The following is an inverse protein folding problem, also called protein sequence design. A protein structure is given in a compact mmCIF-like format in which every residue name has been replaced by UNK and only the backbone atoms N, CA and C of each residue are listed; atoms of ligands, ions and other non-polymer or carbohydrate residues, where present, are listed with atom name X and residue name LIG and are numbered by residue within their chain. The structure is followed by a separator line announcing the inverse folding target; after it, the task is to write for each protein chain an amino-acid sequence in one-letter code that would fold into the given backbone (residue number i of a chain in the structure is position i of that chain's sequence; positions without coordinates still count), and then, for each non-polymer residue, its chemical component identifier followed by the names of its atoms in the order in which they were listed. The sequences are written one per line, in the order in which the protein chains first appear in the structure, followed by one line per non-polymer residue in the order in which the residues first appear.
data_IF_023588483343
#
_entry.id   IF_023588483343
#
_cell.length_a   1.000
_cell.length_b   1.000
_cell.length_c   1.000
_cell.angle_alpha   90.00
_cell.angle_beta   90.00
_cell.angle_gamma   90.00
#
_symmetry.space_group_name_H-M   'P 1'
#
loop_
_entity.id
_entity.type
_entity.pdbx_description
1 polymer ?
#
# COMPACT_ATOMS: atom_id res chain seq x y z
N UNK A 1 -7.57 -14.41 -18.35
CA UNK A 1 -6.78 -15.27 -17.34
C UNK A 1 -6.23 -16.09 -18.39
N UNK A 2 -5.17 -16.20 -18.21
CA UNK A 2 -3.89 -17.20 -18.71
C UNK A 2 -4.26 -18.48 -17.59
N UNK A 3 -4.44 -19.71 -18.25
CA UNK A 3 -4.55 -21.36 -17.31
C UNK A 3 -2.87 -21.86 -16.84
N UNK A 4 -2.35 -21.41 -15.58
CA UNK A 4 -1.48 -21.85 -14.93
C UNK A 4 -1.59 -23.08 -14.28
N UNK A 5 -1.16 -24.24 -14.73
CA UNK A 5 -1.06 -25.59 -13.81
C UNK A 5 0.20 -25.05 -12.61
N UNK A 6 -0.12 -25.51 -11.67
CA UNK A 6 0.69 -25.49 -9.69
C UNK A 6 0.55 -26.18 -9.49
N UNK A 7 1.21 -27.14 -8.71
CA UNK A 7 1.27 -28.04 -7.34
C UNK A 7 1.04 -26.79 -5.92
N UNK A 8 0.11 -27.68 -5.11
CA UNK A 8 0.35 -27.51 -4.19
C UNK A 8 0.60 -28.29 -2.64
N UNK A 9 1.15 -27.84 -1.74
CA UNK A 9 0.61 -29.16 -0.72
C UNK A 9 -0.45 -29.54 -0.27
N UNK A 10 -0.42 -30.49 0.45
CA UNK A 10 -1.48 -30.86 1.07
C UNK A 10 -2.14 -29.53 2.21
N UNK A 11 -1.44 -29.30 2.92
CA UNK A 11 -1.28 -28.39 4.29
C UNK A 11 -1.61 -26.98 3.37
N UNK A 12 -1.16 -26.79 2.53
CA UNK A 12 -1.34 -25.47 1.32
C UNK A 12 -3.10 -25.38 0.88
N UNK A 13 -3.42 -26.44 0.27
CA UNK A 13 -4.63 -26.82 -0.05
C UNK A 13 -5.68 -26.95 1.51
N UNK A 14 -5.56 -27.51 2.31
CA UNK A 14 -6.70 -27.48 2.81
C UNK A 14 -6.71 -25.90 3.89
N UNK A 15 -5.46 -25.01 3.68
CA UNK A 15 -5.55 -23.91 4.44
C UNK A 15 -6.31 -22.88 3.32
N UNK A 16 -6.03 -22.72 2.07
CA UNK A 16 -6.90 -22.42 0.84
C UNK A 16 -8.17 -21.97 0.88
N UNK A 17 -8.34 -23.68 1.02
CA UNK A 17 -10.09 -23.88 1.33
C UNK A 17 -10.41 -23.51 2.46
N UNK A 18 -10.04 -23.51 3.76
CA UNK A 18 -10.40 -23.27 5.14
C UNK A 18 -10.78 -21.91 4.54
N UNK A 19 -9.25 -21.01 4.13
CA UNK A 19 -9.93 -19.34 3.92
C UNK A 19 -10.86 -18.57 3.20
N UNK A 20 -10.94 -19.52 2.40
CA UNK A 20 -11.89 -19.46 1.34
C UNK A 20 -13.31 -19.60 1.44
N UNK A 21 -13.43 -20.55 2.64
CA UNK A 21 -15.21 -21.15 3.31
C UNK A 21 -15.01 -19.90 4.32
N UNK A 22 -14.42 -19.49 4.82
CA UNK A 22 -14.26 -18.61 6.03
C UNK A 22 -14.47 -16.62 5.08
N UNK A 23 -14.26 -16.59 4.09
CA UNK A 23 -14.23 -15.50 3.12
C UNK A 23 -15.63 -15.57 2.59
N UNK A 24 -16.28 -16.53 2.47
CA UNK A 24 -17.39 -17.21 1.15
C UNK A 24 -16.96 -16.19 -0.06
N UNK A 25 -15.57 -16.93 -0.62
CA UNK A 25 -15.20 -16.62 -1.73
C UNK A 25 -14.71 -18.22 -2.26
N UNK A 26 -14.10 -18.42 -3.62
CA UNK A 26 -13.53 -19.46 -4.58
C UNK A 26 -12.20 -19.12 -4.11
N UNK A 27 -11.58 -20.87 -3.71
CA UNK A 27 -9.99 -20.91 -3.53
C UNK A 27 -9.79 -20.03 -4.64
N UNK A 28 -10.13 -19.96 -5.85
CA UNK A 28 -9.02 -19.51 -7.23
C UNK A 28 -9.11 -17.98 -6.90
N UNK A 29 -10.65 -17.38 -6.11
CA UNK A 29 -10.54 -16.23 -5.94
C UNK A 29 -9.23 -15.73 -4.74
N UNK A 30 -9.22 -16.22 -3.49
CA UNK A 30 -8.49 -16.21 -3.11
C UNK A 30 -6.64 -16.39 -3.39
N UNK A 31 -6.37 -17.39 -4.52
CA UNK A 31 -4.99 -17.52 -4.82
C UNK A 31 -4.56 -16.55 -5.70
N UNK A 32 -5.81 -15.38 -6.57
CA UNK A 32 -5.36 -14.45 -7.74
C UNK A 32 -5.49 -13.12 -6.24
N UNK A 33 -5.92 -12.96 -5.30
CA UNK A 33 -5.49 -12.11 -4.67
C UNK A 33 -4.28 -11.90 -4.16
N UNK A 34 -4.06 -13.18 -3.09
CA UNK A 34 -2.57 -13.27 -2.67
C UNK A 34 -1.80 -13.02 -3.80
N UNK A 35 -1.52 -13.53 -4.73
CA UNK A 35 -0.79 -13.37 -5.93
C UNK A 35 -0.62 -11.86 -6.64
N UNK A 36 -2.03 -10.96 -6.40
CA UNK A 36 -1.65 -9.67 -6.99
C UNK A 36 -1.37 -8.99 -5.53
N UNK A 37 -1.66 -9.42 -4.45
CA UNK A 37 -1.15 -8.59 -3.34
C UNK A 37 0.26 -8.71 -3.06
N UNK A 38 1.03 -10.03 -3.42
CA UNK A 38 2.45 -10.42 -3.47
C UNK A 38 2.82 -9.15 -4.23
N UNK A 39 2.46 -9.69 -5.60
CA UNK A 39 2.86 -8.48 -6.90
C UNK A 39 2.87 -6.89 -6.61
N UNK A 40 2.08 -6.35 -6.27
CA UNK A 40 2.37 -5.24 -5.48
C UNK A 40 3.06 -4.69 -4.43
N UNK A 41 3.36 -5.65 -3.41
CA UNK A 41 4.48 -5.53 -2.29
C UNK A 41 5.38 -5.85 -2.99
N UNK A 42 5.90 -6.39 -3.97
CA UNK A 42 7.37 -6.55 -4.37
C UNK A 42 7.33 -5.20 -5.59
N UNK A 43 6.30 -4.53 -6.45
CA UNK A 43 6.26 -3.67 -6.99
C UNK A 43 6.40 -2.75 -6.08
N UNK A 44 7.31 -2.25 -5.22
CA UNK A 44 7.68 -0.94 -4.01
C UNK A 44 8.47 -0.64 -5.45
N UNK A 45 7.96 1.06 -5.45
CA UNK A 45 8.11 1.78 -6.52
C UNK A 45 9.64 1.91 -6.10
N UNK A 46 10.43 1.77 -7.21
CA UNK A 46 11.90 1.93 -6.84
C UNK A 46 12.25 3.10 -5.86
N UNK A 47 13.40 3.47 -5.50
CA UNK A 47 13.51 4.31 -4.30
C UNK A 47 13.86 5.27 -5.25
N UNK A 48 14.43 5.78 -6.38
CA UNK A 48 13.99 6.88 -7.33
C UNK A 48 12.87 7.15 -7.88
N UNK A 49 12.13 5.93 -8.13
CA UNK A 49 10.44 6.69 -8.51
C UNK A 49 9.44 7.54 -7.52
N UNK A 50 10.20 6.78 -6.12
CA UNK A 50 9.68 7.58 -4.43
C UNK A 50 10.13 9.05 -4.60
N UNK A 51 11.41 8.58 -5.02
CA UNK A 51 11.93 10.06 -5.05
C UNK A 51 11.55 11.14 -5.92
N UNK A 52 11.30 10.85 -7.13
CA UNK A 52 10.44 10.97 -8.14
C UNK A 52 9.47 12.09 -8.12
N UNK A 53 8.53 10.93 -7.72
CA UNK A 53 7.40 11.27 -7.13
C UNK A 53 7.35 12.47 -6.05
N UNK A 54 8.01 12.22 -4.81
CA UNK A 54 7.87 13.78 -3.86
C UNK A 54 8.90 14.70 -4.41
N UNK A 55 9.58 14.41 -5.73
CA UNK A 55 10.23 15.63 -6.63
C UNK A 55 8.90 16.53 -7.09
N UNK A 56 8.39 15.66 -7.88
CA UNK A 56 7.19 16.59 -8.48
C UNK A 56 6.30 17.27 -7.77
N UNK A 57 6.29 17.22 -6.75
CA UNK A 57 5.80 17.98 -5.76
C UNK A 57 6.42 19.67 -4.83
N UNK A 58 7.52 19.59 -5.25
CA UNK A 58 8.46 20.52 -4.69
C UNK A 58 7.99 21.60 -5.44
N UNK A 59 7.88 22.82 -4.74
CA UNK A 59 7.37 24.12 -4.93
C UNK A 59 6.17 24.48 -6.08
N UNK A 60 5.14 22.89 -6.17
CA UNK A 60 4.02 22.99 -6.40
C UNK A 60 2.64 24.09 -5.93
N UNK A 61 3.43 24.84 -4.13
CA UNK A 61 2.09 25.41 -3.55
C UNK A 61 3.64 26.83 -3.23
N UNK A 62 2.15 27.71 -3.46
CA UNK A 62 3.05 28.62 -2.53
C UNK A 62 2.37 28.77 -0.67
N UNK A 63 3.59 28.21 0.16
CA UNK A 63 3.31 28.25 1.26
C UNK A 63 3.11 30.06 1.51
N UNK A 64 2.01 29.89 2.73
CA UNK A 64 1.53 31.40 2.99
C UNK A 64 2.74 32.38 4.10
N UNK A 65 3.93 31.30 4.76
CA UNK A 65 4.26 31.12 5.67
C UNK A 65 5.79 30.94 5.73
N UNK A 66 6.67 31.40 5.65
CA UNK A 66 8.32 30.75 5.12
C UNK A 66 8.69 29.98 5.99
N UNK A 67 8.19 30.08 7.33
CA UNK A 67 9.23 29.84 8.31
C UNK A 67 8.37 28.08 9.43
N UNK A 68 7.26 28.00 8.84
CA UNK A 68 6.09 26.63 8.81
C UNK A 68 6.98 25.44 9.59
N UNK A 69 8.08 25.35 8.43
CA UNK A 69 8.95 23.76 9.02
C UNK A 69 9.31 24.03 10.22
N UNK A 70 10.08 25.10 10.68
CA UNK A 70 10.72 25.17 11.81
C UNK A 70 9.63 25.71 13.14
N UNK A 71 8.48 26.45 12.76
CA UNK A 71 7.46 26.32 14.10
C UNK A 71 6.37 26.25 13.72
N UNK A 72 6.27 24.77 13.26
CA UNK A 72 5.56 23.87 13.12
C UNK A 72 4.30 23.73 14.59
N UNK A 73 5.26 23.36 15.73
CA UNK A 73 4.65 23.65 17.25
C UNK A 73 3.39 24.63 17.43
N UNK A 74 4.27 26.11 17.23
CA UNK A 74 3.64 27.01 17.75
C UNK A 74 2.87 27.40 17.05
N UNK A 75 2.78 26.85 15.76
CA UNK A 75 1.38 27.27 14.82
C UNK A 75 0.58 26.27 15.22
N UNK A 76 0.68 25.16 15.63
CA UNK A 76 -0.22 24.05 16.16
C UNK A 76 -1.17 24.57 17.52
N UNK A 77 -0.21 25.33 18.40
CA UNK A 77 -0.26 25.57 19.31
C UNK A 77 -1.81 26.72 19.49
N UNK A 78 -1.48 28.00 18.46
CA UNK A 78 -2.03 28.88 17.50
C UNK A 78 -3.45 28.59 17.79
N UNK A 79 -3.36 27.47 16.89
CA UNK A 79 -4.58 27.00 16.08
C UNK A 79 -5.72 26.32 16.60
N UNK A 80 -5.30 25.74 17.87
CA UNK A 80 -6.04 25.08 18.90
C UNK A 80 -6.03 25.71 20.56
N UNK A 81 -5.42 26.93 20.70
CA UNK A 81 -5.70 27.35 21.92
C UNK A 81 -6.15 29.01 22.01
N UNK A 82 -7.02 29.21 20.82
CA UNK A 82 -7.48 29.94 20.29
C UNK A 82 -9.11 29.92 20.99
#
# INVERSE_FOLDING_TARGET
MVRTQIQLTEEQSQKLKGLAARKGISVAEVIRRSVDNLLASEDLPDEDEIKAKARSVFGAFQDLKSDVSEKHDDYLSEAYLA
#
